data_IF_150656055848
#
_entry.id   IF_150656055848
#
_cell.length_a   1.000
_cell.length_b   1.000
_cell.length_c   1.000
_cell.angle_alpha   90.00
_cell.angle_beta   90.00
_cell.angle_gamma   90.00
#
_symmetry.space_group_name_H-M   'P 1'
#
loop_
_entity.id
_entity.type
_entity.pdbx_description
1 polymer ?
#
# COMPACT_ATOMS: atom_id res chain seq x y z
N UNK A 1 0.92 -11.90 17.18
CA UNK A 1 1.29 -12.26 16.45
C UNK A 1 2.00 -11.02 15.31
N UNK A 2 2.61 -11.33 14.67
CA UNK A 2 3.32 -10.03 13.88
C UNK A 2 2.61 -8.58 13.60
N UNK A 3 1.50 -8.01 13.58
CA UNK A 3 1.27 -6.42 14.08
C UNK A 3 1.59 -5.89 15.23
N UNK A 4 1.03 -7.11 16.24
CA UNK A 4 1.04 -6.60 17.81
C UNK A 4 2.34 -6.18 17.88
N UNK A 5 3.95 -7.13 18.01
CA UNK A 5 5.18 -6.93 17.59
C UNK A 5 5.33 -5.29 16.89
N UNK A 6 5.19 -5.57 15.96
CA UNK A 6 5.51 -4.26 15.42
C UNK A 6 4.55 -2.86 15.88
N UNK A 7 3.59 -2.81 16.77
CA UNK A 7 3.34 -1.26 17.19
C UNK A 7 3.81 -1.46 18.33
N UNK A 8 4.04 -2.40 18.95
CA UNK A 8 5.03 -2.40 20.49
C UNK A 8 6.30 -1.76 20.27
N UNK A 9 6.73 -1.94 18.92
CA UNK A 9 8.10 -1.32 18.86
C UNK A 9 8.03 -0.17 18.50
N UNK A 10 6.98 0.35 17.73
CA UNK A 10 6.68 1.63 17.36
C UNK A 10 6.27 2.44 18.24
N UNK A 11 5.76 1.90 19.75
CA UNK A 11 5.39 2.71 20.76
C UNK A 11 7.00 3.03 21.58
N UNK A 12 7.93 1.82 21.59
CA UNK A 12 9.08 1.86 21.78
C UNK A 12 10.06 3.18 21.31
N UNK A 13 9.80 3.12 19.99
CA UNK A 13 10.70 3.96 19.35
C UNK A 13 9.95 5.43 19.36
N UNK A 14 8.70 5.40 19.69
CA UNK A 14 8.06 6.80 20.13
C UNK A 14 8.56 7.46 21.65
N UNK A 15 9.03 6.92 22.49
CA UNK A 15 8.98 6.70 24.23
C UNK A 15 7.45 6.66 24.93
N UNK A 16 6.48 5.92 23.94
CA UNK A 16 5.58 5.59 24.70
C UNK A 16 5.43 4.25 24.74
N UNK A 17 5.66 3.17 25.52
CA UNK A 17 5.70 1.81 26.07
C UNK A 17 4.64 1.58 26.82
N UNK A 18 4.56 2.91 27.51
CA UNK A 18 3.03 2.80 28.70
C UNK A 18 1.56 3.15 28.02
N UNK A 19 1.63 3.09 26.87
CA UNK A 19 0.65 2.88 26.28
C UNK A 19 0.21 1.82 25.45
N UNK A 20 0.76 0.76 25.61
CA UNK A 20 1.18 -0.66 24.65
C UNK A 20 -1.09 -1.21 25.40
N UNK A 21 -0.95 -1.11 26.62
CA UNK A 21 -2.33 -1.47 27.16
C UNK A 21 -3.47 -0.78 26.54
N UNK A 22 -3.48 0.44 26.60
CA UNK A 22 -4.46 1.17 25.81
C UNK A 22 -4.51 0.80 24.13
N UNK A 23 -3.77 0.68 23.51
CA UNK A 23 -3.26 0.14 22.21
C UNK A 23 -4.09 -1.46 22.27
N UNK A 24 -3.49 -2.04 22.97
CA UNK A 24 -4.53 -3.49 22.81
C UNK A 24 -6.04 -3.09 23.01
N UNK A 25 -6.55 -2.59 24.06
CA UNK A 25 -7.61 -2.11 24.08
C UNK A 25 -8.59 -1.51 23.27
N UNK A 26 -7.91 -0.87 22.62
CA UNK A 26 -8.89 -0.53 21.11
C UNK A 26 -8.58 -0.53 19.90
N UNK A 27 -7.92 -1.70 19.79
CA UNK A 27 -7.97 -2.64 18.52
C UNK A 27 -9.02 -3.43 18.42
N UNK A 28 -9.52 -4.36 19.31
CA UNK A 28 -10.86 -4.48 19.51
C UNK A 28 -12.01 -3.91 18.79
N UNK A 29 -11.97 -2.62 20.01
CA UNK A 29 -13.26 -1.49 19.34
C UNK A 29 -13.39 -0.89 18.04
N UNK A 30 -12.33 -0.86 17.25
CA UNK A 30 -12.13 -0.18 15.96
C UNK A 30 -12.69 -1.25 15.71
N UNK A 31 -12.18 -2.23 15.50
CA UNK A 31 -12.66 -4.07 14.85
C UNK A 31 -14.42 -3.87 14.77
N UNK A 32 -14.31 -3.46 16.28
CA UNK A 32 -16.31 -3.07 16.18
C UNK A 32 -16.55 -2.25 15.47
N UNK A 33 -16.21 -1.03 15.52
CA UNK A 33 -16.93 0.16 15.14
C UNK A 33 -16.87 -0.16 13.19
N UNK A 34 -15.66 -1.37 12.72
CA UNK A 34 -15.95 -1.32 11.45
C UNK A 34 -16.54 -2.21 11.16
N UNK A 35 -17.67 -2.82 11.67
CA UNK A 35 -18.53 -3.82 11.26
C UNK A 35 -17.61 -5.56 11.71
N UNK A 36 -16.80 -5.54 12.18
CA UNK A 36 -15.94 -6.73 12.64
C UNK A 36 -15.13 -7.63 11.04
N UNK A 37 -14.56 -6.84 10.26
CA UNK A 37 -13.59 -7.61 9.60
C UNK A 37 -12.34 -8.40 10.08
N UNK A 38 -12.39 -9.10 9.25
CA UNK A 38 -11.15 -10.10 9.61
C UNK A 38 -9.73 -9.66 9.68
N UNK A 39 -9.18 -9.72 10.71
CA UNK A 39 -7.65 -9.33 11.59
C UNK A 39 -6.79 -9.77 10.27
N UNK A 40 -6.87 -9.76 8.91
CA UNK A 40 -5.40 -10.21 8.30
C UNK A 40 -5.02 -9.25 7.30
N UNK A 41 -3.57 -9.82 7.14
CA UNK A 41 -3.19 -8.52 6.08
C UNK A 41 -3.88 -8.32 4.47
N UNK A 42 -4.08 -7.38 4.35
CA UNK A 42 -3.66 -5.89 4.94
C UNK A 42 -4.70 -4.76 6.33
N UNK A 43 -5.71 -5.64 6.49
CA UNK A 43 -6.94 -5.24 7.23
C UNK A 43 -6.19 -4.87 8.75
N UNK A 44 -4.94 -6.14 9.04
CA UNK A 44 -5.07 -5.78 10.69
C UNK A 44 -4.00 -5.23 10.74
N UNK A 45 -2.96 -4.76 9.63
CA UNK A 45 -2.03 -3.48 9.76
C UNK A 45 -3.04 -2.13 9.77
N UNK A 46 -3.53 -1.71 8.60
CA UNK A 46 -4.83 -0.62 8.68
C UNK A 46 -5.35 -0.14 10.04
N UNK A 47 -6.39 -1.95 10.80
CA UNK A 47 -6.71 -1.50 11.95
C UNK A 47 -5.79 -1.00 12.68
N UNK A 48 -4.25 -1.74 13.05
CA UNK A 48 -3.14 -1.23 14.30
C UNK A 48 -3.02 -0.08 13.93
N UNK A 49 -2.46 0.58 12.63
CA UNK A 49 -2.04 1.85 12.63
C UNK A 49 -3.07 2.75 13.07
N UNK A 50 -4.66 2.77 12.79
CA UNK A 50 -5.52 3.80 13.33
C UNK A 50 -5.71 3.31 14.69
N UNK A 51 -5.76 2.35 15.68
CA UNK A 51 -5.57 2.33 16.61
C UNK A 51 -4.43 3.05 17.15
N UNK A 52 -2.96 2.87 16.97
CA UNK A 52 -2.06 4.03 17.10
C UNK A 52 -2.14 4.87 17.31
N UNK A 53 -2.88 5.78 15.82
CA UNK A 53 -3.18 7.02 15.67
C UNK A 53 -4.06 7.29 17.10
N UNK A 54 -4.98 6.72 17.49
CA UNK A 54 -6.07 7.03 18.62
C UNK A 54 -5.20 7.42 19.78
N UNK A 55 -4.66 6.57 19.94
CA UNK A 55 -4.28 6.44 21.68
C UNK A 55 -3.19 7.10 21.72
N UNK A 56 -2.75 7.19 20.55
CA UNK A 56 -1.24 8.63 20.53
C UNK A 56 -2.11 9.92 20.57
N UNK A 57 -3.22 10.39 20.13
CA UNK A 57 -3.86 11.50 19.67
C UNK A 57 -4.77 11.64 21.35
N UNK A 58 -4.74 10.40 22.10
CA UNK A 58 -6.10 10.64 23.44
C UNK A 58 -7.34 11.16 22.77
N UNK A 59 -7.37 10.74 21.71
CA UNK A 59 -9.33 10.83 21.08
C UNK A 59 -8.83 10.53 19.88
N UNK A 60 -10.13 9.07 19.75
CA UNK A 60 -10.75 8.69 18.85
C UNK A 60 -10.82 9.13 17.38
N UNK A 61 -10.33 8.83 16.58
CA UNK A 61 -10.39 9.08 15.18
C UNK A 61 -10.75 10.73 14.84
N UNK A 62 -9.63 11.36 15.58
CA UNK A 62 -9.00 12.88 14.85
C UNK A 62 -8.10 12.84 13.96
N UNK A 63 -7.23 11.77 13.88
CA UNK A 63 -6.33 11.99 12.78
C UNK A 63 -6.82 10.49 12.23
N UNK A 64 -7.20 10.43 10.84
CA UNK A 64 -7.55 8.82 9.67
C UNK A 64 -6.35 8.82 8.82
N UNK A 65 -5.81 7.73 9.11
CA UNK A 65 -5.06 7.07 7.71
C UNK A 65 -6.00 6.99 6.63
N UNK A 66 -4.96 7.33 5.45
CA UNK A 66 -5.45 7.07 3.88
C UNK A 66 -6.33 5.63 4.13
N UNK A 67 -5.53 4.58 4.50
CA UNK A 67 -5.70 3.35 4.12
C UNK A 67 -6.95 2.96 4.73
N UNK A 68 -7.23 3.31 6.01
CA UNK A 68 -8.88 3.43 7.10
C UNK A 68 -9.84 3.78 6.45
N UNK A 69 -9.53 5.39 5.87
CA UNK A 69 -10.63 5.86 5.30
C UNK A 69 -10.86 4.43 4.00
N UNK A 70 -10.25 4.45 2.92
CA UNK A 70 -10.15 3.76 1.87
C UNK A 70 -11.12 2.43 2.51
N UNK A 71 -10.97 1.49 3.59
CA UNK A 71 -11.54 0.63 4.12
C UNK A 71 -12.84 0.62 4.54
N UNK A 72 -13.10 1.77 5.22
CA UNK A 72 -14.41 1.94 5.71
C UNK A 72 -15.55 2.60 4.33
N UNK A 73 -14.34 3.03 3.71
CA UNK A 73 -15.57 3.38 1.81
C UNK A 73 -15.75 2.14 0.94
N UNK A 74 -15.38 1.06 1.37
CA UNK A 74 -15.10 -0.36 1.25
C UNK A 74 -14.33 -0.56 -0.08
N UNK A 75 -13.70 0.38 -0.42
CA UNK A 75 -12.32 -0.37 -1.41
C UNK A 75 -11.47 -1.66 -0.74
N UNK A 76 -11.37 -1.80 0.65
CA UNK A 76 -10.82 -3.84 0.63
C UNK A 76 -12.05 -4.54 0.59
N UNK A 77 -13.37 -4.18 -0.62
CA UNK A 77 -14.23 -5.31 -0.21
C UNK A 77 -15.33 -4.98 0.58
N UNK A 78 -16.29 -6.10 0.33
CA UNK A 78 -17.37 -5.81 1.35
C UNK A 78 -17.12 -6.19 2.54
N UNK A 79 -17.74 -5.16 3.91
CA UNK A 79 -17.72 -5.45 5.05
C UNK A 79 -18.55 -6.40 5.60
N UNK A 80 -18.24 -7.42 6.74
CA UNK A 80 -19.35 -8.45 7.10
C UNK A 80 -20.53 -7.77 7.65
N UNK A 81 -20.00 -6.70 9.06
CA UNK A 81 -21.33 -6.21 9.65
C UNK A 81 -21.53 -4.66 9.56
N UNK A 82 -22.59 -4.20 9.99
CA UNK A 82 -22.67 -2.91 9.73
C UNK A 82 -21.26 -1.86 10.60
N UNK A 83 -21.19 -0.88 10.26
CA UNK A 83 -20.18 -0.08 10.74
C UNK A 83 -21.16 0.98 11.15
N UNK A 84 -20.42 1.72 12.72
CA UNK A 84 -20.97 2.77 13.08
C UNK A 84 -21.26 4.09 12.87
N UNK A 85 -21.98 4.28 12.78
CA UNK A 85 -23.13 5.62 11.94
C UNK A 85 -21.69 7.14 12.38
N UNK A 86 -21.52 7.09 13.56
CA UNK A 86 -20.48 8.41 14.36
C UNK A 86 -18.98 7.51 13.28
N UNK A 87 -18.89 6.63 13.09
CA UNK A 87 -17.36 6.75 12.19
C UNK A 87 -17.63 7.07 10.93
N UNK A 88 -18.62 6.36 10.09
CA UNK A 88 -19.16 6.96 9.15
C UNK A 88 -19.17 8.57 8.81
N UNK A 89 -19.83 9.36 9.96
CA UNK A 89 -19.85 10.78 9.59
C UNK A 89 -18.33 11.62 9.60
N UNK A 90 -17.64 10.82 10.35
CA UNK A 90 -16.27 11.69 10.74
C UNK A 90 -15.39 11.55 9.36
N UNK A 91 -16.10 10.09 8.49
CA UNK A 91 -14.81 9.47 7.68
C UNK A 91 -15.33 9.99 6.35
N UNK A 92 -16.90 10.83 6.31
CA UNK A 92 -17.75 11.10 5.16
C UNK A 92 -17.29 13.32 5.69
N UNK A 93 -16.79 13.60 6.29
CA UNK A 93 -16.51 14.61 6.37
C UNK A 93 -15.02 15.19 6.30
N UNK A 94 -14.29 13.95 5.56
CA UNK A 94 -12.92 14.14 5.38
C UNK A 94 -12.73 14.22 3.69
N UNK A 95 -12.09 14.72 3.39
CA UNK A 95 -11.38 15.11 1.78
C UNK A 95 -11.49 13.66 1.26
N UNK A 96 -12.04 12.82 0.62
CA UNK A 96 -12.19 11.63 -0.15
C UNK A 96 -11.75 11.73 -1.59
N UNK A 97 -10.55 11.36 -1.96
CA UNK A 97 -9.89 11.69 -3.39
C UNK A 97 -10.32 10.36 -4.37
N UNK A 98 -11.81 10.12 -4.62
CA UNK A 98 -12.41 9.17 -5.65
C UNK A 98 -11.77 8.86 -6.52
N UNK A 99 -10.71 9.22 -6.73
CA UNK A 99 -9.54 8.81 -8.00
C UNK A 99 -9.10 7.32 -7.96
N UNK A 100 -10.00 6.87 -7.08
CA UNK A 100 -9.72 5.38 -7.24
C UNK A 100 -10.68 4.97 -8.16
N UNK A 101 -10.77 5.66 -9.54
CA UNK A 101 -11.25 4.47 -10.31
C UNK A 101 -10.76 3.48 -10.65
N UNK A 102 -11.68 2.23 -10.64
CA UNK A 102 -11.40 1.30 -10.85
C UNK A 102 -10.78 0.95 -11.89
N UNK A 103 -9.33 0.32 -11.99
CA UNK A 103 -8.50 0.43 -12.57
C UNK A 103 -8.86 -1.11 -13.08
N UNK A 104 -9.62 -0.66 -14.17
CA UNK A 104 -9.72 -1.85 -15.01
C UNK A 104 -8.54 -2.61 -16.14
N UNK A 105 -8.81 -3.22 -16.21
CA UNK A 105 -7.37 -3.66 -17.17
C UNK A 105 -7.07 -3.04 -18.69
N UNK A 106 -8.34 -2.45 -19.11
CA UNK A 106 -7.76 -1.57 -20.43
C UNK A 106 -7.57 -0.69 -20.22
N UNK A 107 -8.02 0.47 -19.17
CA UNK A 107 -7.49 1.18 -18.38
C UNK A 107 -6.13 1.21 -17.91
N UNK A 108 -5.49 0.37 -17.06
CA UNK A 108 -4.69 -0.20 -16.70
C UNK A 108 -3.51 -0.50 -18.06
N UNK A 109 -3.81 -0.38 -18.89
CA UNK A 109 -3.14 -0.98 -20.76
C UNK A 109 -3.34 0.50 -20.61
N UNK A 110 -4.09 1.34 -21.30
CA UNK A 110 -3.69 3.11 -21.34
C UNK A 110 -2.69 3.41 -21.02
N UNK A 111 -2.70 3.54 -19.62
CA UNK A 111 -2.17 4.71 -18.47
C UNK A 111 -0.70 3.68 -18.77
N UNK A 112 -0.34 2.36 -19.10
CA UNK A 112 0.95 1.74 -19.33
C UNK A 112 1.61 2.58 -21.03
N UNK A 113 0.61 1.99 -21.78
CA UNK A 113 0.77 2.09 -22.74
C UNK A 113 1.22 4.03 -23.20
N UNK A 114 0.77 4.73 -22.37
CA UNK A 114 1.22 6.44 -22.20
C UNK A 114 2.78 6.18 -21.33
N UNK A 115 3.05 5.76 -20.55
CA UNK A 115 3.97 5.86 -20.03
C UNK A 115 5.23 5.50 -20.11
N UNK A 116 5.05 4.24 -21.52
CA UNK A 116 6.06 4.09 -22.43
C UNK A 116 6.43 4.24 -23.26
N UNK A 117 5.53 5.57 -24.31
CA UNK A 117 5.49 7.02 -24.92
C UNK A 117 6.42 7.63 -24.51
N UNK A 118 6.17 8.61 -23.18
CA UNK A 118 6.58 9.40 -22.46
C UNK A 118 8.03 8.91 -22.07
N UNK A 119 8.59 7.79 -21.51
CA UNK A 119 9.80 7.41 -21.36
C UNK A 119 10.55 6.89 -22.47
N UNK A 120 9.89 6.87 -23.86
CA UNK A 120 10.44 6.92 -25.17
C UNK A 120 10.54 5.15 -25.11
N UNK A 121 10.01 3.92 -24.51
CA UNK A 121 10.33 2.68 -24.13
C UNK A 121 9.58 2.02 -25.19
N UNK A 122 9.80 2.61 -26.42
CA UNK A 122 8.97 1.44 -27.73
C UNK A 122 9.35 -0.16 -27.99
N UNK A 123 9.93 -0.34 -26.63
CA UNK A 123 10.52 -2.24 -27.26
C UNK A 123 9.61 -2.53 -25.87
N UNK A 124 9.24 -1.99 -24.90
CA UNK A 124 8.76 -2.96 -23.53
C UNK A 124 7.12 -3.31 -22.97
N UNK A 125 6.53 -3.17 -23.88
CA UNK A 125 5.19 -3.41 -24.44
C UNK A 125 5.06 -4.76 -24.83
N UNK A 126 5.86 -5.91 -24.65
CA UNK A 126 5.73 -6.72 -25.39
C UNK A 126 4.50 -8.12 -24.95
N UNK A 127 3.57 -8.11 -23.96
CA UNK A 127 3.10 -8.95 -23.70
C UNK A 127 1.70 -8.71 -21.97
N UNK A 128 0.90 -9.01 -22.23
CA UNK A 128 0.34 -9.03 -21.12
C UNK A 128 1.28 -9.53 -19.31
N UNK A 129 1.94 -9.91 -19.50
CA UNK A 129 2.95 -10.22 -18.13
C UNK A 129 3.44 -8.44 -17.90
N UNK A 130 3.99 -7.66 -19.02
CA UNK A 130 4.81 -6.58 -18.65
C UNK A 130 3.18 -5.46 -18.09
N UNK A 131 2.53 -6.01 -18.75
CA UNK A 131 0.92 -5.01 -18.11
C UNK A 131 0.37 -5.45 -16.40
N UNK A 132 0.48 -7.04 -16.77
CA UNK A 132 0.76 -6.83 -15.41
C UNK A 132 1.89 -6.95 -13.91
N UNK A 133 2.92 -6.56 -14.70
CA UNK A 133 3.73 -6.29 -13.85
C UNK A 133 3.86 -5.03 -13.16
N UNK A 134 3.06 -3.80 -13.96
CA UNK A 134 2.96 -2.71 -14.16
C UNK A 134 1.86 -2.22 -13.27
N UNK A 135 0.91 -3.03 -13.34
CA UNK A 135 -0.47 -3.12 -12.63
C UNK A 135 0.12 -3.03 -10.87
N UNK A 136 0.25 -4.10 -10.74
CA UNK A 136 0.89 -4.86 -9.51
C UNK A 136 2.29 -4.49 -8.85
N UNK A 137 3.09 -3.86 -9.62
CA UNK A 137 4.22 -3.57 -8.69
C UNK A 137 4.61 -1.74 -9.69
N UNK A 138 3.79 -0.83 -9.75
CA UNK A 138 3.67 -0.18 -10.44
C UNK A 138 5.08 0.67 -10.00
N UNK A 139 5.06 1.09 -8.98
CA UNK A 139 7.05 1.90 -8.64
C UNK A 139 8.42 1.14 -9.25
N UNK A 140 8.01 0.06 -8.66
CA UNK A 140 9.05 -1.16 -8.61
C UNK A 140 9.15 -1.33 -10.69
N UNK A 141 8.16 -1.83 -11.17
CA UNK A 141 8.31 -1.88 -12.47
C UNK A 141 8.69 -0.85 -13.43
N UNK A 142 8.13 0.89 -12.91
CA UNK A 142 8.41 2.13 -13.58
C UNK A 142 10.01 1.98 -13.13
N UNK A 143 10.56 1.84 -12.29
CA UNK A 143 12.09 2.18 -12.10
C UNK A 143 13.26 1.12 -12.97
N UNK A 144 12.27 -0.18 -13.06
CA UNK A 144 13.21 -1.31 -13.81
C UNK A 144 13.00 -1.05 -15.35
N UNK A 145 11.58 -0.55 -15.86
CA UNK A 145 11.82 -0.05 -17.50
C UNK A 145 12.81 1.33 -17.45
N UNK A 146 12.50 1.89 -16.52
CA UNK A 146 13.28 3.02 -16.74
C UNK A 146 14.70 2.84 -16.90
N UNK A 147 15.50 1.86 -15.82
CA UNK A 147 16.67 1.46 -15.37
C UNK A 147 17.38 0.72 -16.81
N UNK A 148 16.35 -0.48 -16.76
CA UNK A 148 16.44 -0.97 -18.11
C UNK A 148 17.12 -0.44 -20.11
N UNK A 149 16.33 0.32 -19.61
CA UNK A 149 16.70 1.60 -21.02
C UNK A 149 17.81 2.08 -21.27
N UNK A 150 18.52 2.16 -19.87
CA UNK A 150 20.15 3.04 -19.74
C UNK A 150 21.30 2.15 -19.91
N UNK A 151 20.96 0.29 -19.79
CA UNK A 151 22.30 -0.41 -20.24
C UNK A 151 22.54 0.06 -21.91
N UNK A 152 23.67 0.22 -21.88
CA UNK A 152 24.40 0.45 -23.08
C UNK A 152 24.77 -0.37 -23.78
N UNK A 153 25.07 -0.81 -24.76
CA UNK A 153 25.95 -1.70 -25.62
C UNK A 153 26.98 -1.59 -24.87
N UNK A 154 27.86 -0.93 -24.61
CA UNK A 154 28.93 -0.77 -23.44
C UNK A 154 28.75 -1.58 -22.25
N UNK A 155 27.93 -1.78 -22.10
CA UNK A 155 27.54 -2.26 -20.14
C UNK A 155 27.34 -4.00 -20.33
N UNK A 156 26.60 -4.01 -21.20
CA UNK A 156 26.70 -5.50 -22.16
C UNK A 156 27.84 -5.81 -22.60
N UNK A 157 28.92 -5.16 -22.94
CA UNK A 157 30.40 -5.37 -23.12
C UNK A 157 31.04 -6.13 -22.61
N UNK A 158 31.08 -4.76 -21.36
CA UNK A 158 31.65 -5.21 -20.11
C UNK A 158 31.58 -6.20 -19.03
N UNK A 159 30.23 -6.86 -19.66
CA UNK A 159 29.54 -7.63 -18.58
C UNK A 159 29.86 -9.09 -19.16
N UNK A 160 30.29 -9.22 -20.38
CA UNK A 160 30.75 -10.34 -21.54
C UNK A 160 32.32 -10.13 -20.95
N UNK A 161 32.60 -9.65 -21.11
CA UNK A 161 34.44 -9.54 -20.66
C UNK A 161 34.38 -10.28 -19.14
N UNK A 162 33.39 -9.37 -18.42
CA UNK A 162 34.11 -9.96 -16.94
C UNK A 162 33.59 -11.41 -16.66
N UNK A 163 32.55 -12.01 -17.58
CA UNK A 163 32.27 -13.69 -17.52
C UNK A 163 33.01 -14.15 -18.14
N UNK A 164 33.78 -13.86 -19.67
CA UNK A 164 35.11 -13.92 -20.18
C UNK A 164 36.02 -14.60 -19.05
N UNK A 165 36.83 -13.45 -17.81
CA UNK A 165 37.44 -13.57 -17.22
C UNK A 165 37.60 -15.17 -16.03
N UNK A 166 35.97 -15.85 -15.48
CA UNK A 166 35.58 -16.56 -15.00
C UNK A 166 36.01 -18.17 -15.78
N UNK A 167 36.13 -17.60 -16.85
CA UNK A 167 36.02 -19.50 -17.25
C UNK A 167 37.40 -19.68 -18.29
N UNK A 168 38.45 -18.91 -17.68
CA UNK A 168 39.85 -19.39 -18.18
C UNK A 168 40.82 -19.95 -16.96
#
# INVERSE_FOLDING_TARGET
>A
GGMLSILEKQLFDLNKSDKLDDLVKEIPRIRKDVGYIPLVTPTSQIIGAQALLNVLDNERYKNLNKEFIDLVKGDYGKIPGDIDKSLLEIVDSKPYDQNFESLTVDKARLKFKDFCKEKNLKKLYKNDTDLLNYILFTKESKDFYTKSSVISMNDLIELQEGFGLYMS
#
